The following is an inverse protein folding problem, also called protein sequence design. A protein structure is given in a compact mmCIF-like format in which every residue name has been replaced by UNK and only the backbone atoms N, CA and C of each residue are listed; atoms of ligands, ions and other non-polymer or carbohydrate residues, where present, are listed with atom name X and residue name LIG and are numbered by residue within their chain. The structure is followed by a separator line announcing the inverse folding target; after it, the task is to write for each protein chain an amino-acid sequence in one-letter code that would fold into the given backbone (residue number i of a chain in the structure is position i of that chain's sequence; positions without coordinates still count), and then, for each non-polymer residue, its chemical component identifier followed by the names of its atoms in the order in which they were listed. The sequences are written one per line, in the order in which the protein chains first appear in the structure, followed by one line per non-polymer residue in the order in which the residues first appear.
data_IF_647745740797
#
_entry.id   IF_647745740797
#
_cell.length_a   1.000
_cell.length_b   1.000
_cell.length_c   1.000
_cell.angle_alpha   90.00
_cell.angle_beta   90.00
_cell.angle_gamma   90.00
#
_symmetry.space_group_name_H-M   'P 1'
#
loop_
_entity.id
_entity.type
_entity.pdbx_description
1 polymer ?
#
# COMPACT_ATOMS: atom_id res chain seq x y z
N UNK A 1 -25.85 -7.82 6.31
CA UNK A 1 -24.83 -7.19 4.91
C UNK A 1 -25.66 -6.16 4.01
N UNK A 2 -25.50 -5.75 3.49
CA UNK A 2 -25.43 -4.70 2.75
C UNK A 2 -26.42 -3.44 3.17
N UNK A 3 -25.58 -3.09 4.64
CA UNK A 3 -26.40 -1.87 5.43
C UNK A 3 -25.68 -0.20 4.72
N UNK A 4 -25.04 -0.37 3.80
CA UNK A 4 -23.96 0.85 2.93
C UNK A 4 -25.19 1.01 2.59
N UNK A 5 -24.95 3.10 3.06
CA UNK A 5 -25.64 3.84 1.85
C UNK A 5 -24.86 4.11 0.97
N UNK A 6 -25.45 4.78 -0.34
CA UNK A 6 -24.87 5.31 -1.05
C UNK A 6 -24.00 6.53 -0.60
N UNK A 7 -24.59 7.19 0.23
CA UNK A 7 -23.48 8.18 0.64
C UNK A 7 -22.13 7.57 1.90
N UNK A 8 -22.45 6.85 2.41
CA UNK A 8 -20.95 6.08 2.40
C UNK A 8 -20.20 5.79 1.67
N UNK A 9 -20.59 5.02 0.28
CA UNK A 9 -19.76 4.85 -1.05
C UNK A 9 -19.37 5.78 -2.08
N UNK A 10 -19.65 7.05 -1.42
CA UNK A 10 -19.52 8.57 -2.55
C UNK A 10 -18.53 9.44 -1.82
N UNK A 11 -17.46 9.28 -2.65
CA UNK A 11 -16.23 10.46 -2.59
C UNK A 11 -15.55 9.83 -2.39
N UNK A 12 -14.64 9.56 -1.66
CA UNK A 12 -13.20 9.00 -1.16
C UNK A 12 -11.75 10.03 -2.05
N UNK A 13 -11.04 10.12 -1.52
CA UNK A 13 -9.33 10.65 -1.88
C UNK A 13 -8.49 9.59 -2.94
N UNK A 14 -8.37 8.37 -1.85
CA UNK A 14 -7.78 7.66 -2.20
C UNK A 14 -7.95 6.48 -1.70
N UNK A 15 -8.11 4.98 -2.38
CA UNK A 15 -8.58 3.92 -2.48
C UNK A 15 -7.26 2.80 -1.89
N UNK A 16 -7.61 1.71 -0.63
CA UNK A 16 -7.05 0.90 -0.21
C UNK A 16 -7.34 -0.75 -0.34
N UNK A 17 -6.82 -1.33 -1.44
CA UNK A 17 -7.36 -2.75 -1.38
C UNK A 17 -6.92 -3.75 -1.34
N UNK A 18 -6.98 -4.97 -0.40
CA UNK A 18 -6.13 -5.88 -0.06
C UNK A 18 -6.44 -7.05 -0.69
N UNK A 19 -5.75 -7.65 -1.94
CA UNK A 19 -5.78 -8.76 -2.13
C UNK A 19 -5.12 -10.09 -1.81
N UNK A 20 -4.27 -9.34 -0.41
CA UNK A 20 -3.75 -10.70 0.58
C UNK A 20 -4.90 -11.24 1.36
N UNK A 21 -6.05 -11.04 1.26
CA UNK A 21 -6.88 -11.82 1.86
C UNK A 21 -7.05 -13.54 0.99
N UNK A 22 -6.69 -13.13 -0.33
CA UNK A 22 -7.04 -14.30 -1.39
C UNK A 22 -5.37 -14.81 -1.70
N UNK A 23 -4.45 -14.68 -1.08
CA UNK A 23 -3.47 -15.13 -0.28
C UNK A 23 -2.53 -14.25 -1.70
N UNK A 24 -2.37 -13.47 -3.11
CA UNK A 24 -1.86 -12.94 -3.82
C UNK A 24 -0.64 -11.89 -3.36
N UNK A 25 0.30 -12.03 -4.29
CA UNK A 25 1.54 -11.72 -4.30
C UNK A 25 2.07 -10.37 -4.05
N UNK A 26 1.65 -9.71 -5.95
CA UNK A 26 1.83 -8.84 -5.83
C UNK A 26 0.75 -8.56 -7.26
N UNK A 27 0.42 -7.66 -7.23
CA UNK A 27 -0.50 -7.08 -8.86
C UNK A 27 -0.62 -5.68 -9.18
N UNK A 28 -1.27 -5.37 -10.29
CA UNK A 28 -1.22 -4.00 -10.27
C UNK A 28 -2.64 -3.44 -10.36
N UNK A 29 -3.00 -2.80 -9.19
CA UNK A 29 -4.47 -2.78 -8.95
C UNK A 29 -5.10 -1.35 -9.71
N UNK A 30 -6.29 -1.38 -9.83
CA UNK A 30 -6.75 -0.39 -10.93
C UNK A 30 -7.38 0.88 -10.06
N UNK A 31 -7.17 1.94 -10.34
CA UNK A 31 -7.74 3.23 -9.87
C UNK A 31 -8.82 3.40 -10.11
N UNK A 32 -9.82 3.75 -8.48
CA UNK A 32 -11.27 4.06 -8.41
C UNK A 32 -11.15 4.97 -8.89
N UNK A 33 -11.75 5.75 -10.12
CA UNK A 33 -12.29 7.26 -10.73
C UNK A 33 -13.45 8.07 -9.74
N UNK A 34 -12.92 8.94 -9.34
CA UNK A 34 -12.26 10.39 -9.77
C UNK A 34 -10.80 10.14 -8.99
N UNK A 35 -10.55 9.50 -8.37
CA UNK A 35 -9.53 9.00 -7.42
C UNK A 35 -7.85 9.18 -8.36
N UNK A 36 -6.78 9.66 -7.96
CA UNK A 36 -5.63 9.89 -8.75
C UNK A 36 -4.71 8.69 -8.23
N UNK A 37 -4.78 7.96 -7.27
CA UNK A 37 -4.39 6.83 -7.00
C UNK A 37 -4.57 5.64 -6.03
N UNK A 38 -4.02 4.57 -6.00
CA UNK A 38 -4.76 3.17 -5.31
C UNK A 38 -3.28 2.53 -4.80
N UNK A 39 -3.74 2.06 -3.28
CA UNK A 39 -2.31 1.27 -2.41
C UNK A 39 -3.29 -0.65 -2.79
N UNK A 40 -2.41 -1.44 -3.68
CA UNK A 40 -2.35 -2.34 -3.24
C UNK A 40 -1.81 -3.22 -2.29
N UNK A 41 -2.42 -3.76 -1.20
CA UNK A 41 -1.87 -4.79 0.04
C UNK A 41 -2.00 -6.16 -0.27
N UNK A 42 -0.97 -6.34 -0.61
CA UNK A 42 -0.58 -8.16 -0.70
C UNK A 42 -0.33 -9.13 0.76
N UNK A 43 -0.41 -10.70 0.55
CA UNK A 43 0.04 -11.02 1.64
C UNK A 43 1.08 -11.31 2.11
N UNK A 44 1.09 -10.99 3.51
CA UNK A 44 2.30 -11.36 4.35
C UNK A 44 2.72 -13.18 4.15
N UNK A 45 3.63 -13.04 3.90
CA UNK A 45 4.52 -14.07 3.69
C UNK A 45 5.78 -14.31 4.21
N UNK A 46 6.27 -15.17 4.81
CA UNK A 46 8.05 -15.33 5.45
C UNK A 46 8.57 -15.52 4.13
N UNK A 47 9.87 -14.80 3.98
CA UNK A 47 10.56 -14.81 3.17
C UNK A 47 11.91 -14.56 3.69
N UNK A 48 13.24 -14.86 2.92
CA UNK A 48 14.51 -14.98 3.13
C UNK A 48 14.73 -13.07 2.95
N UNK A 49 15.27 -12.38 3.90
CA UNK A 49 15.92 -11.32 3.76
C UNK A 49 17.34 -10.99 4.33
N UNK A 50 18.15 -10.02 3.48
CA UNK A 50 19.66 -9.71 3.79
C UNK A 50 19.36 -8.91 5.04
N UNK A 51 20.18 -9.27 6.79
CA UNK A 51 19.84 -8.26 7.48
C UNK A 51 21.18 -7.81 7.96
N UNK A 52 21.82 -7.08 8.23
CA UNK A 52 23.10 -6.66 8.65
C UNK A 52 24.37 -7.92 8.33
N UNK A 53 23.98 -8.17 6.64
CA UNK A 53 25.09 -9.39 6.09
C UNK A 53 24.79 -10.71 6.45
N UNK A 54 23.50 -11.00 7.35
CA UNK A 54 22.97 -12.22 7.52
C UNK A 54 21.98 -12.34 6.61
N UNK A 55 21.26 -13.78 6.26
CA UNK A 55 20.19 -13.93 5.77
C UNK A 55 19.12 -14.75 7.13
N UNK A 56 18.22 -13.81 6.97
CA UNK A 56 16.92 -13.96 8.29
C UNK A 56 15.66 -14.04 7.87
N UNK A 57 14.53 -15.68 8.50
CA UNK A 57 13.31 -14.60 7.51
C UNK A 57 13.10 -13.57 8.08
N UNK A 58 11.75 -13.04 7.60
CA UNK A 58 11.28 -12.16 8.16
C UNK A 58 9.48 -11.69 7.12
N UNK A 59 8.29 -11.48 7.84
CA UNK A 59 7.32 -11.46 7.25
C UNK A 59 7.51 -10.03 6.60
N UNK A 60 7.33 -10.58 5.17
CA UNK A 60 7.25 -9.68 3.87
C UNK A 60 5.95 -9.34 3.21
N UNK A 61 5.60 -8.07 3.05
CA UNK A 61 4.58 -8.10 2.32
C UNK A 61 4.59 -6.81 1.22
N UNK A 62 4.42 -7.06 0.04
CA UNK A 62 4.42 -6.47 -1.20
C UNK A 62 3.39 -4.91 -1.21
N UNK A 63 3.88 -4.21 -1.38
CA UNK A 63 3.13 -2.98 -1.58
C UNK A 63 2.83 -2.57 -3.19
N UNK A 64 2.22 -2.40 -3.86
CA UNK A 64 1.80 -1.64 -4.97
C UNK A 64 0.97 -0.83 -5.32
N UNK A 65 1.28 0.10 -6.00
CA UNK A 65 0.64 1.46 -5.83
C UNK A 65 0.56 1.91 -7.05
N UNK A 66 -0.81 1.96 -7.93
CA UNK A 66 -0.85 2.35 -8.85
C UNK A 66 -1.48 4.10 -8.88
N UNK A 67 -0.71 4.74 -9.77
CA UNK A 67 -0.99 6.11 -10.01
C UNK A 67 -1.22 7.12 -11.11
N UNK A 68 -1.88 8.10 -11.61
CA UNK A 68 -2.40 9.02 -12.67
C UNK A 68 -1.30 9.52 -12.88
N UNK A 69 -0.14 9.36 -14.12
CA UNK A 69 0.64 10.06 -14.08
C UNK A 69 0.96 11.43 -14.65
N UNK A 70 -0.34 11.54 -15.31
CA UNK A 70 -1.19 12.99 -15.51
C UNK A 70 -0.91 13.88 -14.45
N UNK A 71 -0.90 13.58 -13.22
CA UNK A 71 -0.94 14.63 -12.32
C UNK A 71 0.04 13.81 -11.26
N UNK A 72 0.09 12.77 -11.27
CA UNK A 72 1.22 12.00 -10.03
C UNK A 72 2.97 11.97 -10.75
N UNK A 73 3.79 12.85 -10.64
CA UNK A 73 5.05 12.37 -11.00
C UNK A 73 5.46 11.08 -10.71
N UNK A 74 6.09 10.30 -10.82
CA UNK A 74 7.05 8.83 -10.59
C UNK A 74 8.10 9.12 -9.34
N UNK A 75 8.52 10.73 -8.93
CA UNK A 75 9.04 11.12 -7.69
C UNK A 75 8.09 11.05 -6.55
N UNK A 76 7.03 12.14 -6.92
CA UNK A 76 6.21 11.55 -5.93
C UNK A 76 5.30 10.51 -5.37
N UNK A 77 5.28 9.39 -6.53
CA UNK A 77 4.73 8.10 -6.25
C UNK A 77 5.53 7.44 -5.44
N UNK A 78 6.89 7.44 -5.81
CA UNK A 78 7.93 6.63 -5.03
C UNK A 78 8.19 7.19 -3.45
N UNK A 79 8.35 8.96 -3.40
CA UNK A 79 8.43 8.76 -2.14
C UNK A 79 6.65 8.61 -1.37
N UNK A 80 5.65 8.92 -1.24
CA UNK A 80 5.08 8.20 -1.33
C UNK A 80 4.78 7.10 -0.52
N UNK A 81 5.02 5.91 -1.32
CA UNK A 81 5.07 4.80 -0.94
C UNK A 81 6.24 3.74 -0.05
N UNK A 82 7.40 4.82 -0.06
CA UNK A 82 8.67 4.52 0.91
C UNK A 82 8.15 5.48 1.96
N UNK A 83 7.41 6.54 2.09
CA UNK A 83 6.53 6.87 3.75
C UNK A 83 6.26 5.33 4.35
N UNK A 84 4.92 5.29 3.15
CA UNK A 84 3.69 4.08 3.62
C UNK A 84 5.25 3.25 4.60
N UNK A 85 5.40 3.05 3.18
CA UNK A 85 6.35 1.33 4.07
C UNK A 85 7.25 1.76 5.23
N UNK A 86 7.97 2.93 5.23
CA UNK A 86 8.66 3.09 6.64
C UNK A 86 7.74 3.38 7.81
N UNK A 87 7.13 4.01 7.34
CA UNK A 87 6.03 4.17 8.62
C UNK A 87 5.12 2.43 9.12
N UNK A 88 5.65 1.76 8.69
CA UNK A 88 5.07 0.53 8.51
C UNK A 88 5.62 -0.68 8.92
N UNK A 89 6.93 -0.19 8.84
CA UNK A 89 8.30 -1.16 9.57
C UNK A 89 8.67 -0.35 10.45
N UNK A 90 8.41 0.61 11.03
CA UNK A 90 8.93 1.79 12.20
C UNK A 90 7.44 2.39 12.47
N UNK A 91 6.20 1.72 13.15
CA UNK A 91 5.30 2.91 13.54
C UNK A 91 5.36 4.03 14.54
N UNK A 92 6.17 3.87 15.53
CA UNK A 92 6.89 5.12 16.49
C UNK A 92 6.86 6.21 15.19
N UNK A 93 7.60 6.74 14.40
CA UNK A 93 7.73 7.41 13.14
C UNK A 93 6.06 8.15 13.28
N UNK A 94 5.02 7.83 13.13
CA UNK A 94 4.19 8.78 13.32
C UNK A 94 3.80 8.91 14.74
N UNK A 95 4.20 9.18 15.68
CA UNK A 95 4.40 9.62 16.74
C UNK A 95 4.91 10.39 17.05
N UNK A 96 5.84 10.96 15.88
CA UNK A 96 7.25 11.45 16.74
C UNK A 96 7.52 12.74 15.00
N UNK A 97 6.43 12.54 14.10
CA UNK A 97 6.74 13.99 12.86
C UNK A 97 7.36 13.11 12.16
N UNK A 98 8.65 12.20 12.37
CA UNK A 98 9.90 12.19 11.16
C UNK A 98 9.89 10.91 10.71
#
# INVERSE_FOLDING_TARGET
DGKLSMEELTGGTFSISNGGVFGSMLSTPIINPPQSAILGVHATKDRPVAENGQVVIRPINYLAMSYDHRIIDGREAVLGLVTMKEALEDPARLLFDV
#
